data_IF_642848380959
#
_entry.id   IF_642848380959
#
_cell.length_a   1.000
_cell.length_b   1.000
_cell.length_c   1.000
_cell.angle_alpha   90.00
_cell.angle_beta   90.00
_cell.angle_gamma   90.00
#
_symmetry.space_group_name_H-M   'P 1'
#
loop_
_entity.id
_entity.type
_entity.pdbx_description
1 polymer ?
#
# COMPACT_ATOMS: atom_id res chain seq x y z
N UNK A 1 24.38 -30.35 -42.04
CA UNK A 1 24.24 -29.80 -40.71
C UNK A 1 22.69 -28.98 -40.42
N UNK A 2 21.98 -29.53 -39.56
CA UNK A 2 20.75 -28.79 -39.58
C UNK A 2 20.84 -28.25 -38.66
N UNK A 3 20.82 -26.50 -38.83
CA UNK A 3 20.40 -25.82 -37.73
C UNK A 3 19.57 -26.09 -36.84
N UNK A 4 19.39 -26.00 -35.54
CA UNK A 4 18.50 -26.28 -34.35
C UNK A 4 17.86 -25.25 -34.17
N UNK A 5 16.68 -24.76 -34.71
CA UNK A 5 16.20 -23.46 -34.22
C UNK A 5 15.60 -23.43 -33.15
N UNK A 6 16.24 -23.22 -31.86
CA UNK A 6 15.30 -23.17 -30.70
C UNK A 6 14.75 -21.79 -30.52
N UNK A 7 13.36 -21.97 -31.13
CA UNK A 7 12.42 -20.40 -30.84
C UNK A 7 12.07 -20.52 -29.63
N UNK A 8 12.92 -19.59 -28.68
CA UNK A 8 12.68 -19.76 -27.31
C UNK A 8 11.80 -18.49 -27.30
N UNK A 9 10.59 -18.63 -26.29
CA UNK A 9 9.45 -18.09 -26.12
C UNK A 9 10.16 -16.70 -25.20
N UNK A 10 10.09 -15.58 -25.64
CA UNK A 10 10.44 -14.40 -24.44
C UNK A 10 9.51 -13.62 -23.65
N UNK A 11 9.32 -14.61 -22.09
CA UNK A 11 8.72 -13.58 -21.23
C UNK A 11 8.45 -12.29 -21.11
N UNK A 12 7.39 -11.55 -21.36
CA UNK A 12 7.39 -10.42 -21.26
C UNK A 12 6.58 -9.85 -20.07
N UNK A 13 6.72 -9.31 -19.43
CA UNK A 13 5.62 -8.22 -17.98
C UNK A 13 4.50 -7.60 -18.76
N UNK A 14 3.49 -7.76 -18.70
CA UNK A 14 2.39 -6.75 -19.61
C UNK A 14 1.72 -6.66 -18.54
N UNK A 15 1.77 -6.94 -17.27
CA UNK A 15 1.19 -6.55 -15.91
C UNK A 15 1.84 -6.57 -14.94
N UNK A 16 1.82 -5.86 -13.84
CA UNK A 16 1.77 -6.32 -12.58
C UNK A 16 1.19 -5.78 -11.22
N UNK A 17 0.92 -6.35 -10.08
CA UNK A 17 0.26 -5.62 -8.68
C UNK A 17 0.46 -6.84 -7.88
N UNK A 18 -0.05 -5.99 -6.60
CA UNK A 18 0.15 -6.02 -5.14
C UNK A 18 0.16 -4.84 -4.28
N UNK A 19 0.13 -5.36 -2.92
CA UNK A 19 0.00 -4.26 -2.17
C UNK A 19 1.00 -4.82 -0.94
N UNK A 20 1.37 -3.66 -0.76
CA UNK A 20 2.64 -3.76 1.01
C UNK A 20 2.62 -2.14 1.37
N UNK A 21 3.46 -1.73 2.21
CA UNK A 21 3.65 -0.79 3.37
C UNK A 21 3.64 0.75 2.43
N UNK A 22 4.28 0.26 0.86
CA UNK A 22 4.18 1.86 0.32
C UNK A 22 2.78 1.53 -0.64
N UNK A 23 1.71 0.65 -0.18
CA UNK A 23 0.43 1.11 -1.01
C UNK A 23 0.33 0.28 -2.20
N UNK A 24 -0.07 0.83 -3.54
CA UNK A 24 -0.51 -0.62 -4.49
C UNK A 24 0.09 -0.44 -5.25
N UNK A 25 1.03 -1.52 -6.21
CA UNK A 25 1.57 -1.35 -7.12
C UNK A 25 1.16 -1.13 -8.32
N UNK A 26 0.09 -1.41 -8.50
CA UNK A 26 -0.78 -1.44 -9.98
C UNK A 26 -0.91 0.60 -10.08
N UNK A 27 -0.58 0.47 -11.47
CA UNK A 27 -0.04 2.55 -11.53
C UNK A 27 0.87 2.98 -11.39
N UNK A 28 2.08 2.10 -10.68
CA UNK A 28 3.57 2.59 -10.15
C UNK A 28 2.90 3.18 -8.52
N UNK A 29 1.87 3.47 -7.98
CA UNK A 29 1.21 4.50 -6.91
C UNK A 29 2.33 3.92 -5.84
N UNK A 30 2.92 2.50 -5.19
CA UNK A 30 3.79 2.32 -4.30
C UNK A 30 5.15 2.76 -4.91
N UNK A 31 5.63 3.05 -6.20
CA UNK A 31 6.83 3.46 -6.32
C UNK A 31 6.73 5.03 -6.28
N UNK A 32 5.70 5.55 -6.81
CA UNK A 32 5.14 6.93 -6.22
C UNK A 32 5.45 7.35 -5.34
N UNK A 33 4.85 6.93 -4.21
CA UNK A 33 4.60 7.13 -2.56
C UNK A 33 6.27 7.06 -2.18
N UNK A 34 7.15 5.86 -2.88
CA UNK A 34 8.15 5.79 -2.32
C UNK A 34 9.40 7.10 -2.84
N UNK A 35 9.10 7.40 -3.87
CA UNK A 35 9.95 8.72 -4.01
C UNK A 35 8.84 9.86 -4.17
N UNK A 36 7.90 10.19 -3.47
CA UNK A 36 6.88 10.71 -2.86
C UNK A 36 7.47 12.42 -3.32
N UNK A 37 8.82 12.95 -2.40
CA UNK A 37 9.09 13.94 -2.61
C UNK A 37 9.75 14.76 -4.02
N UNK A 38 9.87 13.46 -5.20
CA UNK A 38 10.58 13.99 -6.38
C UNK A 38 8.92 14.31 -7.42
N UNK A 39 8.16 14.08 -7.06
CA UNK A 39 6.73 13.75 -7.79
C UNK A 39 6.66 15.40 -8.07
N UNK A 40 5.70 15.58 -8.84
CA UNK A 40 5.08 16.84 -9.23
C UNK A 40 3.45 16.53 -8.13
N UNK A 41 3.26 18.13 -8.35
CA UNK A 41 2.14 17.86 -7.20
C UNK A 41 0.74 17.56 -8.05
N UNK A 42 0.58 16.66 -9.07
CA UNK A 42 -0.51 16.31 -9.44
C UNK A 42 -0.33 14.71 -9.13
N UNK A 43 0.86 14.23 -9.31
CA UNK A 43 1.38 12.87 -9.30
C UNK A 43 1.37 12.61 -7.67
N UNK A 44 1.74 13.75 -6.98
CA UNK A 44 2.00 13.35 -4.81
C UNK A 44 0.06 13.62 -5.00
N UNK A 45 -0.69 14.51 -5.50
CA UNK A 45 -2.52 14.45 -5.04
C UNK A 45 -2.67 12.41 -5.75
N UNK A 46 -2.49 12.26 -6.84
CA UNK A 46 -2.74 11.18 -7.26
C UNK A 46 -2.32 9.96 -5.93
N UNK A 47 -1.33 9.83 -5.67
CA UNK A 47 -0.43 9.06 -4.39
C UNK A 47 -1.66 9.27 -3.22
N UNK A 48 -1.88 10.59 -2.50
CA UNK A 48 -2.72 10.91 -1.16
C UNK A 48 -4.03 10.15 -1.64
N UNK A 49 -4.51 10.52 -2.62
CA UNK A 49 -6.33 9.98 -3.11
C UNK A 49 -5.91 8.57 -2.77
N UNK A 50 -4.98 7.56 -3.49
CA UNK A 50 -5.13 6.30 -3.40
C UNK A 50 -4.65 5.74 -2.25
N UNK A 51 -3.74 6.69 -1.24
CA UNK A 51 -3.49 5.86 0.13
C UNK A 51 -4.75 6.31 1.03
N UNK A 52 -5.07 7.56 0.77
CA UNK A 52 -6.60 7.55 1.24
C UNK A 52 -7.94 6.90 1.53
N UNK A 53 -8.08 6.17 0.19
CA UNK A 53 -8.90 5.10 0.01
C UNK A 53 -8.63 3.92 0.11
N UNK A 54 -7.66 3.53 0.13
CA UNK A 54 -7.19 2.41 0.84
C UNK A 54 -6.84 2.23 2.28
N UNK A 55 -6.92 3.20 2.81
CA UNK A 55 -6.28 3.43 4.45
C UNK A 55 -7.53 3.55 4.74
N UNK A 56 -8.94 3.72 4.06
CA UNK A 56 -10.45 3.74 4.27
C UNK A 56 -10.62 5.14 4.99
N UNK A 57 -9.98 6.40 5.02
CA UNK A 57 -10.16 7.61 5.18
C UNK A 57 -11.44 8.02 4.65
N UNK A 58 -11.53 8.15 2.93
CA UNK A 58 -12.60 8.75 2.30
C UNK A 58 -12.92 7.63 1.19
N UNK A 59 -13.93 7.97 1.01
CA UNK A 59 -14.52 7.14 -0.44
C UNK A 59 -15.49 8.15 -0.99
N UNK A 60 -15.35 7.42 -2.81
CA UNK A 60 -16.27 8.07 -3.68
C UNK A 60 -17.53 8.01 -3.61
N UNK A 61 -18.29 9.14 -4.04
CA UNK A 61 -19.91 8.94 -3.31
C UNK A 61 -20.33 9.26 -4.79
N UNK A 62 -21.64 9.53 -5.20
CA UNK A 62 -22.35 9.96 -6.34
C UNK A 62 -22.19 11.16 -6.89
N UNK A 63 -21.71 12.18 -6.04
CA UNK A 63 -21.80 13.30 -5.85
C UNK A 63 -20.14 13.96 -5.72
N UNK A 64 -19.33 13.17 -5.48
CA UNK A 64 -17.87 13.92 -5.07
C UNK A 64 -17.48 13.01 -4.10
N UNK A 65 -16.80 13.07 -2.97
CA UNK A 65 -16.00 12.14 -2.01
C UNK A 65 -16.62 12.83 -0.45
N UNK A 66 -16.09 11.79 0.47
CA UNK A 66 -16.65 11.90 2.01
C UNK A 66 -16.14 11.20 2.49
N UNK A 67 -15.77 11.48 3.53
CA UNK A 67 -15.00 10.50 4.82
C UNK A 67 -15.61 9.60 5.41
N UNK A 68 -14.73 8.42 5.95
CA UNK A 68 -15.69 7.54 6.68
C UNK A 68 -16.50 7.65 7.71
N UNK A 69 -16.69 9.03 7.98
CA UNK A 69 -17.41 9.72 8.77
C UNK A 69 -19.04 10.35 8.32
N UNK A 70 -18.80 10.29 6.88
CA UNK A 70 -19.84 10.95 6.41
C UNK A 70 -19.73 12.37 5.71
N UNK A 71 -18.63 13.45 6.22
CA UNK A 71 -18.89 14.40 6.01
C UNK A 71 -18.39 14.61 4.30
N UNK A 72 -18.73 15.20 3.74
CA UNK A 72 -18.37 15.51 2.21
C UNK A 72 -17.39 16.43 2.05
N UNK A 73 -16.07 16.42 1.30
CA UNK A 73 -15.04 16.98 1.32
C UNK A 73 -14.55 17.42 0.01
N UNK A 74 -13.89 18.18 -0.02
CA UNK A 74 -13.39 19.09 -0.83
C UNK A 74 -12.01 18.19 -1.16
N UNK A 75 -11.85 17.38 -2.38
CA UNK A 75 -10.61 16.39 -2.40
C UNK A 75 -9.24 17.19 -2.40
N UNK A 76 -9.15 18.14 -2.94
CA UNK A 76 -8.01 18.25 -3.37
C UNK A 76 -6.91 19.17 -2.46
N UNK A 77 -8.28 19.81 -1.24
CA UNK A 77 -7.58 20.69 -0.24
C UNK A 77 -8.01 19.33 1.12
N UNK A 78 -8.51 18.75 1.46
CA UNK A 78 -8.22 17.65 1.89
C UNK A 78 -6.86 16.84 2.10
N UNK A 79 -6.55 16.17 0.84
CA UNK A 79 -5.76 15.55 0.29
C UNK A 79 -4.20 16.73 0.73
N UNK A 80 -4.20 17.37 0.78
CA UNK A 80 -2.94 18.79 1.34
C UNK A 80 -2.84 19.43 2.77
N UNK A 81 -3.99 19.09 3.04
CA UNK A 81 -4.00 18.93 4.79
C UNK A 81 -3.96 18.14 5.33
N UNK A 82 -3.99 17.07 5.01
CA UNK A 82 -3.74 15.17 5.40
C UNK A 82 -2.83 14.96 4.91
N UNK A 83 -1.69 15.46 4.44
CA UNK A 83 -0.59 14.77 3.59
C UNK A 83 -0.13 14.00 4.42
N UNK A 84 0.52 14.75 5.81
CA UNK A 84 1.65 14.19 6.87
C UNK A 84 0.90 12.79 7.44
N UNK A 85 -0.38 12.93 7.59
CA UNK A 85 -1.74 12.10 8.67
C UNK A 85 -1.73 10.55 7.16
N UNK A 86 -1.92 11.30 6.44
CA UNK A 86 -2.16 9.80 5.18
C UNK A 86 -0.83 8.83 5.13
N UNK A 87 0.21 9.66 4.73
CA UNK A 87 1.54 9.55 4.92
C UNK A 87 2.14 8.42 6.38
N UNK A 88 1.97 8.98 7.69
CA UNK A 88 2.46 8.48 8.54
C UNK A 88 2.13 6.92 9.01
N UNK A 89 0.90 6.02 8.04
CA UNK A 89 0.45 4.75 8.17
C UNK A 89 1.69 4.33 7.15
N UNK A 90 2.38 4.63 6.10
CA UNK A 90 2.79 3.87 5.24
C UNK A 90 4.08 3.31 5.95
N UNK A 91 5.16 2.69 4.87
CA UNK A 91 6.49 2.49 4.59
C UNK A 91 6.85 2.03 5.64
N UNK A 92 8.19 1.46 6.70
CA UNK A 92 8.83 1.20 7.64
C UNK A 92 8.15 2.04 8.84
N UNK A 93 7.81 1.73 9.65
CA UNK A 93 6.89 2.25 11.20
C UNK A 93 7.14 1.19 12.22
N UNK A 94 6.87 1.56 13.07
CA UNK A 94 6.52 0.46 14.57
C UNK A 94 4.90 0.02 14.03
N UNK A 95 5.14 -1.10 15.04
CA UNK A 95 4.02 -1.93 14.63
C UNK A 95 2.98 -1.21 15.86
N UNK A 96 1.61 -1.10 15.25
CA UNK A 96 0.62 -0.91 15.94
C UNK A 96 0.16 -1.89 16.66
N UNK A 97 0.30 -1.71 18.04
CA UNK A 97 0.06 -3.31 18.69
C UNK A 97 -1.24 -3.09 18.92
N UNK A 98 -2.33 -1.94 18.71
CA UNK A 98 -3.63 -2.56 18.92
C UNK A 98 -3.96 -3.89 17.67
N UNK A 99 -3.22 -3.68 16.90
CA UNK A 99 -3.21 -4.66 15.55
C UNK A 99 -2.44 -5.59 16.02
N UNK A 100 -1.31 -5.69 16.32
CA UNK A 100 -0.41 -6.63 16.87
C UNK A 100 0.47 -6.45 18.32
N UNK A 101 0.27 -7.20 18.82
CA UNK A 101 1.37 -7.09 19.99
C UNK A 101 2.45 -7.64 19.85
N UNK A 102 3.57 -6.86 19.96
CA UNK A 102 4.70 -7.99 19.73
C UNK A 102 5.41 -7.93 21.12
N UNK A 103 4.92 -7.20 22.19
CA UNK A 103 5.16 -8.07 23.53
C UNK A 103 4.49 -9.22 23.99
N UNK A 104 3.06 -9.28 23.48
CA UNK A 104 2.18 -10.07 24.25
C UNK A 104 2.19 -11.45 23.55
N UNK A 105 3.52 -11.80 23.56
CA UNK A 105 3.58 -13.27 22.45
C UNK A 105 3.41 -13.90 23.87
N UNK A 106 2.25 -14.97 23.23
CA UNK A 106 2.14 -16.52 24.19
C UNK A 106 3.03 -17.28 24.13
N UNK A 107 3.88 -17.27 24.96
CA UNK A 107 4.90 -18.36 24.78
C UNK A 107 4.87 -19.81 25.44
N UNK A 108 3.92 -19.60 26.50
CA UNK A 108 3.72 -20.95 27.37
C UNK A 108 2.67 -21.56 26.94
N UNK A 109 1.78 -21.38 25.59
CA UNK A 109 0.64 -22.47 25.51
C UNK A 109 1.88 -22.89 24.34
N UNK A 110 3.02 -22.67 23.92
CA UNK A 110 3.70 -23.93 22.49
C UNK A 110 4.73 -24.64 23.19
N UNK A 111 3.59 -25.61 23.40
CA UNK A 111 4.35 -26.93 23.75
C UNK A 111 4.70 -27.64 22.69
N UNK A 112 5.95 -27.34 21.72
CA UNK A 112 7.03 -27.52 21.02
C UNK A 112 7.77 -28.53 21.54
N UNK A 113 6.29 -30.03 21.80
CA UNK A 113 7.53 -31.24 22.20
C UNK A 113 8.60 -31.60 21.22
N UNK A 114 9.42 -30.99 21.30
CA UNK A 114 10.80 -31.55 20.47
C UNK A 114 10.50 -33.25 20.91
N UNK A 115 9.73 -34.50 20.13
CA UNK A 115 9.63 -35.60 20.36
C UNK A 115 11.11 -36.12 19.77
N UNK A 116 12.02 -36.00 20.86
CA UNK A 116 13.48 -36.21 20.38
C UNK A 116 14.09 -36.62 21.41
N UNK A 117 14.17 -37.85 21.76
CA UNK A 117 14.74 -38.80 22.37
C UNK A 117 14.28 -40.10 22.32
#
# INVERSE_FOLDING_TARGET
MVKKNTNKNLPVITAFGGINAAGRSSSHQSYKNTIFDSLSDNCKQEVLQDLAVLEGKIESVSGGWETSSGDSIKLKTYLKENLEEIRAQTMVRRIIREEFDPEGIILDQIQAGSAGM
#
